data_IF_183188584455
#
_entry.id   IF_183188584455
#
_cell.length_a   1.000
_cell.length_b   1.000
_cell.length_c   1.000
_cell.angle_alpha   90.00
_cell.angle_beta   90.00
_cell.angle_gamma   90.00
#
_symmetry.space_group_name_H-M   'P 1'
#
loop_
_entity.id
_entity.type
_entity.pdbx_description
1 polymer ?
#
# COMPACT_ATOMS: atom_id res chain seq x y z
N UNK A 1 3.78 2.52 17.74
CA UNK A 1 3.88 3.68 17.50
C UNK A 1 5.69 4.01 17.26
N UNK A 2 5.61 5.43 16.45
CA UNK A 2 7.25 5.75 16.18
C UNK A 2 7.28 6.70 17.23
N UNK A 3 8.06 7.04 17.09
CA UNK A 3 8.98 8.41 18.28
C UNK A 3 10.65 8.60 17.98
N UNK A 4 10.46 10.05 17.23
CA UNK A 4 11.72 10.52 16.57
C UNK A 4 12.31 11.46 17.55
N UNK A 5 13.32 11.32 17.51
CA UNK A 5 14.35 12.47 17.98
C UNK A 5 15.85 12.67 17.39
N UNK A 6 16.38 13.97 17.30
CA UNK A 6 17.60 13.93 16.86
C UNK A 6 18.81 13.40 17.67
N UNK A 7 18.53 12.76 18.57
CA UNK A 7 20.15 12.03 19.08
C UNK A 7 19.53 10.49 19.57
N UNK A 8 19.94 9.79 19.90
CA UNK A 8 19.76 8.04 19.96
C UNK A 8 19.98 7.75 21.27
N UNK A 9 20.90 8.91 22.14
CA UNK A 9 21.27 8.81 23.85
C UNK A 9 19.56 9.54 24.28
N UNK A 10 19.05 10.20 23.68
CA UNK A 10 17.79 10.96 23.93
C UNK A 10 16.42 9.79 23.95
N UNK A 11 16.50 8.75 22.81
CA UNK A 11 15.84 8.05 23.00
C UNK A 11 15.61 6.64 23.70
N UNK A 12 16.94 6.84 24.34
CA UNK A 12 17.35 5.45 25.00
C UNK A 12 17.49 5.65 26.66
N UNK A 13 17.81 6.75 26.86
CA UNK A 13 18.26 6.88 28.18
C UNK A 13 16.86 8.06 28.94
N UNK A 14 15.89 8.66 27.77
CA UNK A 14 15.04 9.90 28.39
C UNK A 14 13.89 9.09 27.94
N UNK A 15 13.40 8.87 26.41
CA UNK A 15 11.93 8.90 26.06
C UNK A 15 11.49 7.29 26.49
N UNK A 16 12.47 5.81 26.22
CA UNK A 16 12.15 4.64 26.00
C UNK A 16 11.84 4.64 27.59
N UNK A 17 12.70 4.90 29.13
CA UNK A 17 11.90 4.97 30.22
C UNK A 17 10.94 5.46 30.29
N UNK A 18 10.82 7.04 30.03
CA UNK A 18 9.49 7.52 29.86
C UNK A 18 8.24 6.88 29.56
N UNK A 19 8.72 6.20 28.41
CA UNK A 19 7.44 5.36 28.10
C UNK A 19 7.21 4.26 28.64
N UNK A 20 7.98 3.19 29.16
CA UNK A 20 7.67 2.22 29.91
C UNK A 20 6.62 2.72 30.61
N UNK A 21 7.36 3.81 32.28
CA UNK A 21 6.28 4.43 32.99
C UNK A 21 5.02 4.76 33.01
N UNK A 22 4.83 5.14 31.72
CA UNK A 22 3.64 5.83 31.33
C UNK A 22 2.85 4.71 31.19
N UNK A 23 3.24 3.47 30.32
CA UNK A 23 2.36 2.62 29.51
C UNK A 23 2.20 1.68 30.95
N UNK A 24 3.16 1.45 32.01
CA UNK A 24 3.33 0.49 32.90
C UNK A 24 1.65 1.00 33.98
N UNK A 25 1.59 1.98 33.99
CA UNK A 25 0.42 2.99 34.70
C UNK A 25 -0.87 2.00 34.38
N UNK A 26 -1.15 1.69 32.61
CA UNK A 26 -2.31 1.24 32.71
C UNK A 26 -2.33 -0.27 31.85
N UNK A 27 -1.32 -0.95 33.03
CA UNK A 27 -1.10 -2.16 32.67
C UNK A 27 -0.59 -2.68 31.57
N UNK A 28 0.39 -2.12 30.58
CA UNK A 28 1.03 -2.24 29.24
C UNK A 28 2.39 -2.08 29.49
N UNK A 29 3.22 -3.14 28.42
CA UNK A 29 4.41 -3.08 28.50
C UNK A 29 4.94 -3.25 26.97
N UNK A 30 5.88 -3.15 26.79
CA UNK A 30 6.89 -2.46 25.35
C UNK A 30 7.62 -4.05 25.14
N UNK A 31 7.13 -4.63 24.09
CA UNK A 31 8.03 -5.54 23.68
C UNK A 31 9.45 -5.73 23.32
N UNK A 32 10.43 -6.00 24.12
CA UNK A 32 11.86 -5.74 23.65
C UNK A 32 12.34 -5.98 22.22
N UNK A 33 11.71 -7.26 22.02
CA UNK A 33 11.43 -7.86 20.89
C UNK A 33 11.43 -7.18 19.89
N UNK A 34 10.04 -6.33 19.91
CA UNK A 34 9.70 -5.51 18.60
C UNK A 34 9.99 -3.96 18.72
N UNK A 35 10.63 -3.42 20.04
CA UNK A 35 10.94 -2.19 20.07
C UNK A 35 12.62 -1.84 19.78
N UNK A 36 13.23 -1.08 18.78
CA UNK A 36 14.35 -1.10 17.80
C UNK A 36 14.34 0.42 17.90
N UNK A 37 15.50 0.98 18.01
CA UNK A 37 15.97 2.26 17.66
C UNK A 37 16.96 1.97 16.79
N UNK A 38 17.18 3.31 15.56
CA UNK A 38 17.75 2.88 14.83
C UNK A 38 17.45 4.12 13.53
N UNK A 39 18.63 4.31 13.00
CA UNK A 39 18.93 5.69 11.92
C UNK A 39 17.99 5.72 11.43
N UNK A 40 17.58 6.90 10.74
CA UNK A 40 16.44 7.54 9.45
C UNK A 40 16.98 6.79 7.72
N UNK A 41 18.73 7.10 7.95
CA UNK A 41 19.54 6.42 6.99
C UNK A 41 19.88 5.06 6.59
N UNK A 42 19.27 4.15 7.59
CA UNK A 42 18.77 2.53 7.71
C UNK A 42 17.83 2.20 6.93
N UNK A 43 16.96 2.88 7.74
CA UNK A 43 15.34 3.08 7.23
C UNK A 43 14.32 1.91 8.45
N UNK A 44 13.13 2.07 8.16
CA UNK A 44 12.83 1.13 9.03
C UNK A 44 11.20 1.13 7.85
N UNK A 45 10.46 0.06 8.72
CA UNK A 45 9.02 -0.59 8.08
C UNK A 45 8.15 -0.10 8.94
N UNK A 46 6.76 0.38 8.41
CA UNK A 46 5.88 0.65 9.59
C UNK A 46 4.59 0.68 8.72
N UNK A 47 3.68 0.31 9.06
CA UNK A 47 2.40 0.35 8.38
C UNK A 47 2.81 -0.42 6.65
N UNK A 48 3.38 -1.05 6.83
CA UNK A 48 3.61 -1.90 5.50
C UNK A 48 4.14 -1.12 4.57
N UNK A 49 4.95 0.16 4.67
CA UNK A 49 5.62 0.89 3.76
C UNK A 49 7.11 0.98 4.57
N UNK A 50 7.84 1.05 3.80
CA UNK A 50 9.72 1.78 4.21
C UNK A 50 9.92 3.01 4.32
N UNK A 51 10.19 3.76 5.14
CA UNK A 51 10.74 5.00 5.87
C UNK A 51 12.06 5.00 5.45
N UNK A 52 12.76 5.76 4.60
CA UNK A 52 14.01 6.01 4.57
C UNK A 52 14.54 7.44 3.68
N UNK A 53 15.61 7.71 4.53
CA UNK A 53 16.55 8.92 3.96
C UNK A 53 17.82 8.43 3.39
N UNK A 54 17.67 8.77 2.10
CA UNK A 54 18.97 8.57 0.94
C UNK A 54 19.46 10.17 1.04
N UNK A 55 20.26 10.32 1.48
CA UNK A 55 21.26 11.64 1.26
C UNK A 55 20.54 12.67 1.15
N UNK A 56 20.07 12.97 2.31
CA UNK A 56 19.24 14.02 2.40
C UNK A 56 17.59 13.76 1.92
N UNK A 57 17.24 13.18 1.43
CA UNK A 57 16.14 13.10 0.32
C UNK A 57 15.46 11.93 1.42
N UNK A 58 14.03 11.80 1.73
CA UNK A 58 13.19 11.12 2.04
C UNK A 58 12.39 10.38 1.13
N UNK A 59 12.51 9.06 1.24
CA UNK A 59 11.30 7.93 0.20
C UNK A 59 11.20 7.20 1.02
N UNK A 60 9.78 7.02 0.70
CA UNK A 60 8.74 6.32 1.80
C UNK A 60 8.34 5.53 0.80
N UNK A 61 8.47 4.09 0.33
CA UNK A 61 7.97 2.55 -0.67
C UNK A 61 7.55 2.13 0.27
N UNK A 62 6.25 1.05 -0.73
CA UNK A 62 5.71 0.08 -0.01
C UNK A 62 7.21 -1.33 0.61
N UNK A 63 6.63 -1.39 2.01
CA UNK A 63 7.61 -2.43 2.42
C UNK A 63 8.09 -3.46 1.88
N UNK A 64 8.86 -4.62 1.54
CA UNK A 64 9.33 -5.54 0.88
C UNK A 64 8.57 -7.06 1.31
N UNK A 65 8.46 -6.48 3.09
CA UNK A 65 7.04 -7.38 3.40
C UNK A 65 5.70 -7.47 3.04
N UNK A 66 5.38 -6.22 2.89
CA UNK A 66 3.87 -6.08 2.31
C UNK A 66 3.34 -6.50 0.75
N UNK A 67 4.50 -5.97 -0.26
CA UNK A 67 4.74 -6.73 -1.25
C UNK A 67 4.25 -8.39 -1.85
N UNK A 68 5.43 -8.97 -0.64
CA UNK A 68 5.64 -10.23 -0.76
C UNK A 68 4.28 -10.79 -0.03
N UNK A 69 3.32 -10.27 1.32
CA UNK A 69 2.51 -10.57 1.80
C UNK A 69 0.65 -10.22 0.42
N UNK A 70 1.27 -9.45 -0.26
CA UNK A 70 -0.01 -9.11 -1.55
C UNK A 70 0.35 -9.96 -2.28
N UNK A 71 1.94 -10.28 -2.81
CA UNK A 71 2.07 -11.35 -4.05
C UNK A 71 1.51 -12.82 -3.27
N UNK A 72 1.92 -13.15 -1.99
CA UNK A 72 1.83 -14.53 -1.54
C UNK A 72 -0.05 -15.27 -1.55
N UNK A 73 -0.60 -14.00 -1.34
CA UNK A 73 -2.56 -13.61 -1.04
C UNK A 73 -3.08 -14.12 -3.00
N UNK A 74 -2.33 -13.02 -3.51
CA UNK A 74 -2.50 -13.70 -4.98
C UNK A 74 -2.04 -15.03 -5.49
N UNK A 75 -0.92 -15.32 -5.34
CA UNK A 75 -0.16 -16.24 -5.77
C UNK A 75 -1.54 -17.75 -4.96
N UNK A 76 -1.77 -17.84 -4.12
CA UNK A 76 -2.19 -18.39 -2.91
C UNK A 76 -4.10 -18.97 -3.97
N UNK A 77 -4.69 -17.63 -3.93
CA UNK A 77 -6.00 -17.63 -4.53
C UNK A 77 -5.56 -17.77 -6.49
N UNK A 78 -4.52 -17.95 -7.32
CA UNK A 78 -4.39 -17.94 -8.54
C UNK A 78 -4.44 -19.99 -8.42
N UNK A 79 -3.74 -20.66 -7.25
CA UNK A 79 -3.44 -21.94 -7.20
C UNK A 79 -4.53 -22.37 -7.04
N UNK A 80 -5.14 -21.86 -5.61
CA UNK A 80 -6.23 -22.38 -5.01
C UNK A 80 -7.59 -22.42 -6.32
N UNK A 81 -7.55 -21.80 -7.21
CA UNK A 81 -8.78 -21.56 -8.10
C UNK A 81 -8.48 -22.09 -9.67
N UNK A 82 -7.48 -23.49 -9.54
CA UNK A 82 -6.91 -23.89 -10.77
C UNK A 82 -7.64 -23.94 -12.13
N UNK A 83 -8.86 -24.44 -11.63
CA UNK A 83 -9.94 -24.86 -12.82
C UNK A 83 -10.86 -23.25 -12.83
N UNK A 84 -10.87 -22.49 -12.38
CA UNK A 84 -12.25 -21.82 -12.38
C UNK A 84 -12.06 -21.07 -13.90
N UNK A 85 -13.57 -20.17 -14.04
CA UNK A 85 -13.38 -19.19 -15.45
C UNK A 85 -12.53 -18.48 -15.19
N UNK A 86 -12.04 -17.99 -16.44
CA UNK A 86 -11.41 -16.32 -16.39
C UNK A 86 -11.86 -15.18 -15.48
N UNK A 87 -13.32 -15.37 -16.12
CA UNK A 87 -13.66 -13.77 -15.28
C UNK A 87 -13.69 -14.07 -13.46
N UNK A 88 -14.21 -15.64 -13.66
CA UNK A 88 -14.31 -15.38 -11.78
C UNK A 88 -12.96 -15.21 -11.02
N UNK A 89 -11.37 -15.73 -11.51
CA UNK A 89 -10.47 -15.25 -11.45
C UNK A 89 -10.11 -13.78 -11.37
N UNK A 90 -10.59 -12.91 -12.67
CA UNK A 90 -10.12 -11.79 -12.31
C UNK A 90 -11.45 -11.08 -11.39
N UNK A 91 -12.38 -11.48 -11.03
CA UNK A 91 -13.16 -10.60 -9.71
C UNK A 91 -12.90 -11.22 -8.85
N UNK A 92 -12.16 -11.62 -8.10
CA UNK A 92 -11.73 -12.47 -6.99
C UNK A 92 -9.84 -11.69 -7.10
N UNK A 93 -9.39 -11.19 -7.70
CA UNK A 93 -7.85 -10.74 -7.87
C UNK A 93 -8.26 -8.96 -7.65
N UNK A 94 -9.20 -8.73 -9.14
CA UNK A 94 -9.06 -7.16 -8.75
C UNK A 94 -9.18 -6.32 -7.66
N UNK A 95 -10.46 -6.24 -6.20
CA UNK A 95 -10.51 -6.10 -5.33
C UNK A 95 -9.39 -5.82 -4.46
N UNK A 96 -8.66 -7.17 -4.35
CA UNK A 96 -7.04 -7.22 -3.92
C UNK A 96 -5.81 -6.60 -4.14
N UNK A 97 -5.69 -6.52 -5.47
CA UNK A 97 -4.17 -5.24 -6.28
C UNK A 97 -5.39 -4.12 -6.35
N UNK A 98 -6.61 -3.44 -6.66
CA UNK A 98 -6.91 -2.35 -6.53
C UNK A 98 -6.95 -1.79 -4.95
N UNK A 99 -7.51 -2.82 -4.12
CA UNK A 99 -7.04 -1.86 -2.65
C UNK A 99 -5.63 -1.74 -1.88
N UNK A 100 -4.93 -2.21 -2.44
CA UNK A 100 -3.38 -2.22 -2.22
C UNK A 100 -3.12 -1.34 -2.37
N UNK A 101 -2.94 -1.08 -4.29
CA UNK A 101 -2.43 0.16 -4.95
C UNK A 101 -3.03 0.91 -4.45
N UNK A 102 -4.50 1.25 -4.25
CA UNK A 102 -5.01 2.42 -3.73
C UNK A 102 -4.41 3.10 -2.09
N UNK A 103 -4.09 2.09 -1.22
CA UNK A 103 -3.49 2.22 0.08
C UNK A 103 -2.37 2.53 -0.19
N UNK A 104 -1.33 2.82 -1.10
CA UNK A 104 -0.10 3.01 -1.77
C UNK A 104 0.42 3.99 -2.74
N UNK A 105 -0.76 4.33 -2.89
CA UNK A 105 -0.86 5.78 -4.10
C UNK A 105 -0.68 6.65 -3.46
N UNK A 106 -0.29 7.14 -2.20
CA UNK A 106 0.41 8.29 -1.82
C UNK A 106 1.93 8.50 -1.56
N UNK A 107 2.61 7.69 -1.64
CA UNK A 107 4.27 6.87 -1.10
C UNK A 107 4.78 6.84 -2.53
N UNK A 108 5.95 6.62 -2.83
CA UNK A 108 6.36 6.33 -3.75
C UNK A 108 6.72 5.18 -4.12
N UNK A 109 5.50 5.12 -4.93
CA UNK A 109 4.80 3.15 -5.56
C UNK A 109 5.08 3.24 -6.86
N UNK A 110 5.35 3.75 -7.78
CA UNK A 110 5.11 3.46 -9.01
C UNK A 110 5.73 2.44 -9.49
N UNK A 111 7.81 2.23 -9.15
CA UNK A 111 8.21 1.29 -9.48
C UNK A 111 7.36 0.13 -9.23
N UNK A 112 7.35 -0.50 -8.04
CA UNK A 112 6.66 -1.49 -7.19
C UNK A 112 5.93 -1.76 -7.70
N UNK A 113 4.28 -0.76 -8.40
CA UNK A 113 3.44 -0.91 -8.96
C UNK A 113 3.33 -2.22 -10.28
N UNK A 114 4.81 -1.49 -10.88
CA UNK A 114 4.94 -1.86 -11.76
C UNK A 114 5.66 -3.14 -11.97
N UNK A 115 6.41 -3.90 -10.71
CA UNK A 115 6.94 -5.27 -10.16
C UNK A 115 5.91 -5.90 -10.02
N UNK A 116 5.10 -5.80 -9.22
CA UNK A 116 4.19 -6.26 -8.79
C UNK A 116 3.43 -6.81 -10.01
N UNK A 117 2.73 -5.75 -10.87
CA UNK A 117 1.99 -6.27 -12.11
C UNK A 117 2.70 -7.61 -13.13
N UNK A 118 4.03 -7.18 -12.85
CA UNK A 118 4.84 -8.18 -13.86
C UNK A 118 4.54 -9.63 -13.19
N UNK A 119 4.80 -9.64 -11.60
CA UNK A 119 4.62 -11.05 -11.08
C UNK A 119 3.31 -11.69 -11.34
N UNK A 120 2.77 -10.62 -11.15
CA UNK A 120 1.35 -10.92 -11.51
C UNK A 120 0.77 -11.91 -12.62
N UNK A 121 1.40 -10.91 -13.69
CA UNK A 121 1.15 -11.34 -15.24
C UNK A 121 2.31 -13.13 -15.25
N UNK A 122 3.17 -13.30 -14.85
CA UNK A 122 3.90 -14.48 -14.73
C UNK A 122 3.27 -15.73 -13.76
N UNK A 123 2.65 -15.32 -12.89
CA UNK A 123 1.39 -16.00 -12.10
C UNK A 123 0.12 -16.81 -13.45
N UNK A 124 -0.39 -15.64 -13.67
CA UNK A 124 -1.50 -15.91 -14.61
C UNK A 124 -1.43 -16.62 -16.10
N UNK A 125 0.29 -16.36 -16.30
CA UNK A 125 0.88 -17.08 -17.28
C UNK A 125 0.85 -18.58 -17.17
N UNK A 126 1.53 -18.50 -15.98
CA UNK A 126 1.43 -20.13 -15.72
C UNK A 126 0.19 -20.80 -15.53
N UNK A 127 -0.88 -20.16 -14.90
CA UNK A 127 -1.93 -20.78 -14.35
C UNK A 127 -2.92 -20.78 -15.76
N UNK A 128 -2.66 -20.33 -17.08
CA UNK A 128 -2.79 -19.92 -18.63
C UNK A 128 -2.71 -21.30 -19.45
N UNK A 129 -1.11 -21.83 -19.06
CA UNK A 129 -0.63 -22.87 -19.68
C UNK A 129 -1.24 -23.77 -18.98
N UNK A 130 -1.13 -24.28 -18.04
CA UNK A 130 -1.63 -25.72 -16.86
C UNK A 130 -2.51 -25.98 -17.72
N UNK A 131 -3.50 -24.83 -18.13
CA UNK A 131 -5.26 -25.50 -18.42
C UNK A 131 -4.91 -25.92 -19.41
N UNK A 132 -4.16 -25.84 -20.63
CA UNK A 132 -4.03 -26.28 -21.96
C UNK A 132 -2.40 -26.76 -22.52
N UNK A 133 -2.26 -27.99 -21.82
CA UNK A 133 -0.98 -28.66 -21.89
C UNK A 133 -0.41 -28.98 -23.81
N UNK A 134 -1.39 -29.09 -23.96
CA UNK A 134 -1.26 -30.10 -25.68
C UNK A 134 -1.58 -28.10 -26.62
N UNK A 135 -1.59 -27.04 -26.24
CA UNK A 135 -1.94 -25.89 -27.50
C UNK A 135 -0.02 -24.94 -26.85
N UNK A 136 -0.14 -24.11 -28.16
CA UNK A 136 1.16 -23.36 -27.89
C UNK A 136 1.02 -22.14 -27.09
N UNK A 137 1.97 -21.62 -26.78
CA UNK A 137 2.07 -20.28 -26.40
C UNK A 137 1.32 -19.00 -27.12
N UNK A 138 1.58 -18.91 -28.31
CA UNK A 138 0.70 -18.45 -29.24
C UNK A 138 -0.75 -18.43 -28.78
N UNK A 139 -1.45 -19.34 -29.08
CA UNK A 139 -2.66 -19.91 -28.92
C UNK A 139 -2.96 -18.99 -27.63
N UNK A 140 -2.64 -19.65 -26.27
CA UNK A 140 -2.59 -19.46 -24.71
C UNK A 140 -3.15 -17.78 -25.06
N UNK A 141 -1.95 -17.26 -25.62
CA UNK A 141 -1.79 -15.81 -25.19
C UNK A 141 -3.27 -15.03 -25.90
N UNK A 142 -3.74 -15.18 -27.52
CA UNK A 142 -4.93 -14.83 -27.32
C UNK A 142 -5.72 -15.63 -27.42
N UNK A 143 -6.10 -16.22 -26.34
CA UNK A 143 -7.24 -16.66 -25.63
C UNK A 143 -7.12 -16.43 -24.13
N UNK A 144 -6.53 -15.75 -23.54
CA UNK A 144 -6.46 -15.07 -22.08
C UNK A 144 -5.91 -13.93 -21.96
N UNK A 145 -5.15 -13.12 -23.04
CA UNK A 145 -4.28 -12.12 -23.23
C UNK A 145 -4.58 -11.46 -23.92
N UNK A 146 -5.14 -10.10 -24.10
CA UNK A 146 -5.30 -8.75 -25.06
C UNK A 146 -4.96 -7.95 -24.96
N UNK A 147 -5.09 -7.11 -26.23
CA UNK A 147 -4.34 -5.70 -26.50
C UNK A 147 -5.50 -4.84 -25.99
N UNK A 148 -5.19 -3.66 -25.45
CA UNK A 148 -6.04 -2.70 -24.73
C UNK A 148 -5.72 -1.36 -25.02
N UNK A 149 -5.66 -0.55 -26.05
CA UNK A 149 -5.16 0.14 -26.57
C UNK A 149 -3.63 0.47 -26.90
N UNK A 150 -2.53 1.24 -25.71
CA UNK A 150 -1.66 0.86 -25.74
C UNK A 150 -1.17 -0.31 -25.33
N UNK A 151 -1.70 -0.90 -24.18
CA UNK A 151 -1.31 -1.83 -23.69
C UNK A 151 -1.22 -3.38 -24.09
N UNK A 152 -0.33 -4.40 -24.29
CA UNK A 152 -0.39 -5.28 -24.23
C UNK A 152 -0.15 -6.16 -23.61
N UNK A 153 -0.90 -7.64 -23.20
CA UNK A 153 -1.02 -8.59 -22.66
C UNK A 153 -1.60 -8.63 -21.27
N UNK A 154 -2.37 -7.51 -21.29
CA UNK A 154 -3.77 -7.49 -20.48
C UNK A 154 -4.57 -8.79 -20.09
N UNK A 155 -4.39 -9.17 -19.10
CA UNK A 155 -5.06 -10.82 -18.63
C UNK A 155 -7.24 -10.40 -18.89
N UNK A 156 -7.73 -10.44 -19.73
CA UNK A 156 -8.70 -10.37 -19.84
C UNK A 156 -9.65 -11.57 -20.79
N UNK A 157 -11.37 -11.42 -20.56
CA UNK A 157 -12.01 -12.12 -21.35
C UNK A 157 -12.25 -11.88 -22.83
N UNK A 158 -12.91 -12.91 -23.73
CA UNK A 158 -12.80 -12.94 -25.06
C UNK A 158 -13.64 -11.32 -25.49
N UNK A 159 -14.35 -11.24 -25.01
CA UNK A 159 -15.90 -9.80 -24.71
C UNK A 159 -15.07 -8.44 -24.10
N UNK A 160 -13.82 -8.77 -23.83
CA UNK A 160 -12.92 -7.56 -23.00
C UNK A 160 -13.75 -7.16 -21.39
N UNK A 161 -14.90 -7.96 -21.22
CA UNK A 161 -16.00 -7.48 -20.50
C UNK A 161 -15.33 -7.24 -18.40
N UNK A 162 -14.53 -8.38 -18.95
CA UNK A 162 -13.43 -8.25 -17.36
C UNK A 162 -11.97 -8.03 -17.57
N UNK A 163 -11.67 -7.11 -16.97
CA UNK A 163 -9.98 -6.96 -17.30
C UNK A 163 -9.66 -7.09 -16.08
N UNK A 164 -8.29 -7.81 -15.85
CA UNK A 164 -7.71 -7.59 -14.83
C UNK A 164 -7.03 -5.99 -14.33
N UNK A 165 -7.22 -5.90 -13.28
CA UNK A 165 -6.52 -4.35 -12.83
C UNK A 165 -4.84 -4.08 -12.71
N UNK A 166 -4.17 -3.17 -13.19
CA UNK A 166 -3.36 -3.30 -13.25
C UNK A 166 -2.98 -1.94 -11.46
N UNK A 167 -1.83 -2.37 -11.33
CA UNK A 167 -1.61 -1.62 -9.94
C UNK A 167 -0.72 0.02 -10.65
N UNK A 168 -0.34 -0.73 -11.79
CA UNK A 168 0.45 0.80 -12.31
C UNK A 168 -0.40 1.73 -12.94
N UNK A 169 -1.27 1.38 -13.43
CA UNK A 169 -2.63 1.95 -13.46
C UNK A 169 -2.84 3.17 -12.33
N UNK A 170 -2.99 2.93 -10.85
CA UNK A 170 -3.50 3.70 -9.89
C UNK A 170 -2.11 5.15 -10.46
N UNK A 171 -2.93 6.03 -9.84
CA UNK A 171 -2.36 7.20 -10.11
C UNK A 171 -1.70 7.78 -9.05
N UNK A 172 -0.40 8.25 -8.60
CA UNK A 172 -0.05 8.70 -7.86
C UNK A 172 -0.49 9.84 -7.39
N UNK A 173 -1.22 10.22 -5.84
CA UNK A 173 -1.50 11.01 -5.45
C UNK A 173 -0.69 11.60 -3.59
N UNK A 174 0.28 12.32 -4.51
CA UNK A 174 0.76 12.64 -3.14
C UNK A 174 0.00 13.90 -1.77
N UNK A 175 0.36 13.39 -0.65
CA UNK A 175 -0.55 14.45 0.46
C UNK A 175 0.17 15.66 0.89
N UNK A 176 -0.96 16.27 1.08
CA UNK A 176 -0.30 17.92 1.11
C UNK A 176 0.13 17.88 2.87
N UNK A 177 1.39 18.16 2.69
CA UNK A 177 1.93 18.47 4.13
C UNK A 177 1.16 19.33 4.86
N UNK A 178 0.79 18.81 6.04
CA UNK A 178 0.46 20.46 7.28
C UNK A 178 1.25 21.08 7.17
N UNK A 179 0.95 22.30 7.64
CA UNK A 179 2.01 23.37 8.07
C UNK A 179 2.68 23.32 9.25
N UNK A 180 4.13 23.06 9.36
CA UNK A 180 4.68 22.78 11.06
C UNK A 180 4.56 23.29 12.12
N UNK A 181 4.18 25.21 11.96
CA UNK A 181 3.61 25.58 12.76
C UNK A 181 2.29 25.49 13.15
N UNK A 182 1.22 24.64 12.74
CA UNK A 182 -0.36 24.60 13.14
C UNK A 182 -0.22 24.10 13.86
N UNK A 183 -0.90 24.41 15.06
CA UNK A 183 -1.37 23.96 16.02
C UNK A 183 -3.10 23.46 16.36
N UNK A 184 -3.76 22.56 16.34
CA UNK A 184 -4.82 22.54 16.26
C UNK A 184 -6.08 22.77 17.80
N UNK A 185 -5.26 23.13 18.48
CA UNK A 185 -5.46 23.37 19.71
C UNK A 185 -5.56 25.19 19.96
N UNK A 186 -5.18 25.97 18.62
CA UNK A 186 -4.49 27.27 18.81
C UNK A 186 -5.73 28.15 17.49
N UNK A 187 -6.65 28.57 18.35
CA UNK A 187 -8.13 29.08 17.47
C UNK A 187 -7.39 29.82 16.45
N UNK A 188 -6.06 30.55 16.19
CA UNK A 188 -5.69 31.34 15.13
C UNK A 188 -5.38 30.32 13.95
N UNK A 189 -5.44 29.24 13.87
CA UNK A 189 -5.12 28.12 12.89
C UNK A 189 -6.73 27.48 12.59
N UNK A 190 -7.89 27.55 13.60
CA UNK A 190 -9.10 26.89 12.55
C UNK A 190 -9.64 27.35 11.18
N UNK A 191 -9.37 28.74 10.78
CA UNK A 191 -9.64 28.70 9.35
C UNK A 191 -8.70 27.67 8.47
N UNK A 192 -7.78 27.55 9.11
CA UNK A 192 -6.35 26.68 8.24
C UNK A 192 -7.17 25.35 8.06
N UNK A 193 -7.42 24.86 9.57
CA UNK A 193 -8.16 23.22 9.47
C UNK A 193 -9.57 23.25 8.99
N UNK A 194 -9.98 23.96 8.67
CA UNK A 194 -11.50 24.00 8.39
C UNK A 194 -11.52 23.76 7.01
N UNK A 195 -10.47 24.63 6.26
CA UNK A 195 -10.22 25.02 4.65
C UNK A 195 -9.96 23.31 4.16
N UNK A 196 -8.76 22.88 5.32
CA UNK A 196 -8.40 21.90 5.00
C UNK A 196 -9.33 20.33 5.13
N UNK A 197 -10.23 20.53 6.34
CA UNK A 197 -11.04 19.27 6.11
C UNK A 197 -11.99 19.86 5.29
N UNK A 198 -12.31 21.20 4.79
CA UNK A 198 -13.51 20.97 3.08
C UNK A 198 -13.04 20.23 1.89
N UNK A 199 -11.42 20.83 1.90
CA UNK A 199 -10.86 20.17 0.77
C UNK A 199 -10.77 18.31 0.27
N UNK A 200 -10.65 17.74 1.94
CA UNK A 200 -10.91 16.39 2.01
C UNK A 200 -12.56 15.94 1.58
N UNK A 201 -12.87 16.58 1.70
CA UNK A 201 -14.87 15.87 1.73
C UNK A 201 -15.48 16.83 0.10
N UNK A 202 -14.57 17.53 -0.62
CA UNK A 202 -14.93 17.57 -2.11
C UNK A 202 -13.80 16.64 -2.65
N UNK A 203 -12.92 15.83 -2.11
CA UNK A 203 -11.99 14.93 -3.08
C UNK A 203 -12.62 13.27 -3.86
N UNK A 204 -14.18 13.41 -2.70
CA UNK A 204 -15.29 12.20 -2.93
C UNK A 204 -13.95 11.08 -2.46
N UNK A 205 -13.46 10.75 -1.14
CA UNK A 205 -12.40 9.22 -1.19
C UNK A 205 -13.40 8.37 -0.42
N UNK A 206 -13.68 7.27 -1.37
CA UNK A 206 -14.65 6.37 -0.53
C UNK A 206 -14.02 5.76 0.51
N UNK A 207 -14.52 5.73 1.49
CA UNK A 207 -13.96 5.24 3.41
C UNK A 207 -13.64 6.02 4.25
N UNK A 208 -13.90 7.17 4.33
CA UNK A 208 -13.49 8.06 5.48
C UNK A 208 -14.52 8.32 6.22
N UNK A 209 -14.61 7.03 7.44
CA UNK A 209 -15.52 7.62 8.57
C UNK A 209 -15.33 9.34 9.35
N UNK A 210 -16.63 9.87 9.29
CA UNK A 210 -16.73 11.20 9.65
C UNK A 210 -16.10 11.50 11.22
N UNK A 211 -15.06 11.50 12.07
CA UNK A 211 -14.76 11.13 12.81
C UNK A 211 -15.73 13.10 13.45
N UNK A 212 -16.59 13.34 13.97
CA UNK A 212 -17.28 14.29 14.49
C UNK A 212 -16.67 14.81 15.86
N UNK A 213 -15.54 15.42 16.27
CA UNK A 213 -15.23 16.25 17.30
C UNK A 213 -16.73 16.83 17.65
N UNK A 214 -17.21 15.96 18.90
CA UNK A 214 -18.30 16.74 19.67
C UNK A 214 -17.02 17.77 20.70
N UNK A 215 -16.97 19.19 20.56
CA UNK A 215 -16.58 19.83 21.53
C UNK A 215 -17.41 19.84 22.52
N UNK A 216 -16.95 19.57 23.60
CA UNK A 216 -17.39 20.04 25.14
C UNK A 216 -16.25 21.19 25.80
#
# INVERSE_FOLDING_TARGET
>A
FIITSASKEVLEHKVLPAIRKYLAVRGLELSDEKTRITNIADGFDFLGQNVRKYNGKLLITPSKHSVKALLDRVRRIIKGNAAIAQEGLIQMLNPIIRGWAMYHRHVVAKATFSSIDFYIWRMLWRWACRRHPNKGARWIRRRYFRVNGSQSWDFSTADAKYGLVRAAAVSIKRHAKILGLANPFDPTWDAYFARRQNAKHTAGEPGVTTWRWRMA
#
